data_IF_560396662262
#
_entry.id   IF_560396662262
#
_cell.length_a   1.000
_cell.length_b   1.000
_cell.length_c   1.000
_cell.angle_alpha   90.00
_cell.angle_beta   90.00
_cell.angle_gamma   90.00
#
_symmetry.space_group_name_H-M   'P 1'
#
loop_
_entity.id
_entity.type
_entity.pdbx_description
1 polymer ?
#
# COMPACT_ATOMS: atom_id res chain seq x y z
N UNK A 1 -10.53 -3.68 15.39
CA UNK A 1 -10.35 -1.95 15.75
C UNK A 1 -9.18 -1.70 14.27
N UNK A 2 -9.71 -1.55 13.29
CA UNK A 2 -9.62 -1.62 12.03
C UNK A 2 -8.89 -0.11 11.62
N UNK A 3 -9.31 1.14 12.28
CA UNK A 3 -8.46 2.30 12.27
C UNK A 3 -8.68 2.84 13.34
N UNK A 4 -8.07 2.10 14.60
CA UNK A 4 -8.25 2.98 15.89
C UNK A 4 -7.26 4.01 16.11
N UNK A 5 -6.24 3.86 15.02
CA UNK A 5 -5.35 5.04 15.42
C UNK A 5 -5.32 6.51 14.56
N UNK A 6 -6.72 6.61 13.31
CA UNK A 6 -6.66 7.23 12.48
C UNK A 6 -8.10 8.15 12.74
N UNK A 7 -8.25 8.16 14.30
CA UNK A 7 -9.37 9.12 14.24
C UNK A 7 -8.33 10.84 13.82
N UNK A 8 -9.13 11.32 12.63
CA UNK A 8 -8.90 12.72 12.45
C UNK A 8 -9.31 13.81 13.44
N UNK A 9 -8.53 14.08 14.51
CA UNK A 9 -9.01 15.17 15.32
C UNK A 9 -7.94 16.28 14.92
N UNK A 10 -9.31 17.48 14.94
CA UNK A 10 -8.31 19.43 14.97
C UNK A 10 -8.67 19.91 15.79
N UNK A 11 -7.81 20.16 16.52
CA UNK A 11 -7.48 21.15 17.86
C UNK A 11 -8.23 22.27 17.31
N UNK A 12 -8.99 23.23 17.67
CA UNK A 12 -9.16 24.62 17.02
C UNK A 12 -9.48 25.43 18.03
N UNK A 13 -8.70 25.10 19.30
CA UNK A 13 -8.41 25.92 20.17
C UNK A 13 -7.76 27.63 19.85
N UNK A 14 -6.81 27.73 19.16
CA UNK A 14 -5.74 27.98 18.36
C UNK A 14 -5.45 27.79 16.50
N UNK A 15 -4.81 29.38 16.46
CA UNK A 15 -4.71 29.12 14.88
C UNK A 15 -2.92 28.34 14.45
N UNK A 16 -2.55 28.37 15.58
CA UNK A 16 -1.06 27.24 15.62
C UNK A 16 -1.84 26.02 16.04
N UNK A 17 -2.22 25.78 16.90
CA UNK A 17 -2.84 24.07 17.03
C UNK A 17 -3.56 23.63 16.13
N UNK A 18 -4.29 24.19 15.08
CA UNK A 18 -5.40 24.03 13.79
C UNK A 18 -4.18 23.69 12.97
N UNK A 19 -2.90 24.58 12.97
CA UNK A 19 -2.14 24.20 11.79
C UNK A 19 -1.24 22.95 12.12
N UNK A 20 -0.89 22.94 13.42
CA UNK A 20 -0.30 21.40 13.73
C UNK A 20 -1.20 20.66 13.26
N UNK A 21 -2.38 20.06 13.83
CA UNK A 21 -3.44 19.10 13.54
C UNK A 21 -3.61 19.02 12.13
N UNK A 22 -3.56 19.81 11.46
CA UNK A 22 -3.82 19.67 9.72
C UNK A 22 -2.45 19.21 9.08
N UNK A 23 -1.14 19.64 9.83
CA UNK A 23 0.21 19.44 9.48
C UNK A 23 0.32 17.82 10.16
N UNK A 24 -0.08 17.39 11.31
CA UNK A 24 -0.21 15.72 11.73
C UNK A 24 -0.87 15.10 10.81
N UNK A 25 -2.31 15.33 10.83
CA UNK A 25 -2.70 14.52 9.51
C UNK A 25 -2.91 14.57 8.02
N UNK A 26 -2.33 15.47 7.70
CA UNK A 26 -1.58 15.37 6.18
C UNK A 26 -0.51 14.42 5.97
N UNK A 27 0.14 14.49 7.02
CA UNK A 27 1.07 13.28 7.16
C UNK A 27 0.95 11.49 7.31
N UNK A 28 -0.18 11.79 7.60
CA UNK A 28 -0.90 10.85 8.18
C UNK A 28 -1.99 9.87 6.98
N UNK A 29 -1.93 10.95 5.88
CA UNK A 29 -2.80 10.56 4.96
C UNK A 29 -1.95 9.26 3.91
N UNK A 30 -2.99 8.79 3.26
CA UNK A 30 -2.62 7.50 2.21
C UNK A 30 -1.72 8.50 1.42
N UNK A 31 -1.04 7.49 0.79
CA UNK A 31 0.18 8.03 -0.01
C UNK A 31 1.33 7.97 0.80
N UNK A 32 1.12 9.73 1.49
CA UNK A 32 1.86 10.44 1.93
C UNK A 32 2.39 9.51 3.57
N UNK A 33 1.58 8.69 3.79
CA UNK A 33 2.37 8.20 5.40
C UNK A 33 3.41 7.32 4.85
N UNK A 34 3.18 6.45 3.70
CA UNK A 34 3.22 5.01 3.12
C UNK A 34 4.72 4.83 2.19
N UNK A 35 4.84 6.57 1.56
CA UNK A 35 6.20 6.59 0.72
C UNK A 35 6.97 7.38 1.00
N UNK A 36 6.49 8.31 2.48
CA UNK A 36 7.58 9.08 2.98
C UNK A 36 9.23 8.54 3.41
N UNK A 37 9.79 9.06 2.90
CA UNK A 37 11.11 8.80 3.64
C UNK A 37 11.50 7.47 2.93
N UNK A 38 12.70 6.42 3.78
CA UNK A 38 13.16 5.23 4.26
C UNK A 38 12.17 4.82 4.11
N UNK A 39 12.07 3.18 3.21
CA UNK A 39 10.93 2.37 3.03
C UNK A 39 10.96 1.21 4.38
N UNK A 40 12.19 0.75 5.31
CA UNK A 40 12.28 0.45 6.69
C UNK A 40 11.90 1.33 8.00
N UNK A 41 11.48 2.66 7.48
CA UNK A 41 11.33 3.22 8.52
C UNK A 41 10.18 3.06 9.52
N UNK A 42 9.99 3.20 10.78
CA UNK A 42 8.61 2.63 11.86
C UNK A 42 7.88 3.29 11.21
N UNK A 43 6.38 2.51 11.30
CA UNK A 43 5.54 3.08 11.06
C UNK A 43 5.12 3.31 9.74
N UNK A 44 5.54 2.94 8.56
CA UNK A 44 5.30 3.20 7.30
C UNK A 44 4.55 1.99 6.86
N UNK A 45 4.95 1.86 5.44
CA UNK A 45 3.34 0.93 4.66
C UNK A 45 3.88 -0.68 5.09
N UNK A 46 5.11 -1.00 5.52
CA UNK A 46 5.47 -2.27 5.46
C UNK A 46 4.41 -2.50 6.86
N UNK A 47 4.87 -1.63 8.23
CA UNK A 47 3.86 -2.37 9.25
C UNK A 47 2.27 -2.26 9.09
N UNK A 48 1.77 -1.00 8.17
CA UNK A 48 0.15 -1.20 7.84
C UNK A 48 -0.33 -2.40 7.21
N UNK A 49 0.56 -3.29 6.26
CA UNK A 49 0.44 -4.41 5.43
C UNK A 49 0.32 -5.27 6.40
N UNK A 50 1.47 -5.50 7.65
CA UNK A 50 1.32 -6.56 8.40
C UNK A 50 0.05 -6.48 9.81
N UNK A 51 -0.34 -5.20 10.03
CA UNK A 51 -1.18 -4.82 10.52
C UNK A 51 -2.41 -5.47 9.75
N UNK A 52 -2.64 -5.58 8.73
CA UNK A 52 -3.74 -5.66 7.87
C UNK A 52 -3.72 -7.19 8.05
N UNK A 53 -2.58 -7.80 7.39
CA UNK A 53 -2.41 -9.41 7.34
C UNK A 53 -3.04 -10.00 8.47
N UNK A 54 -2.53 -9.68 9.72
CA UNK A 54 -2.73 -9.86 10.93
C UNK A 54 -4.46 -9.80 11.00
N UNK A 55 -5.18 -8.57 11.02
CA UNK A 55 -6.63 -8.23 11.81
C UNK A 55 -7.33 -9.07 10.55
N UNK A 56 -7.06 -9.13 9.18
CA UNK A 56 -8.23 -9.54 8.12
C UNK A 56 -8.14 -10.89 8.03
N UNK A 57 -6.83 -11.87 8.13
CA UNK A 57 -6.73 -12.72 7.20
C UNK A 57 -5.95 -12.81 6.15
N UNK A 58 -5.68 -12.27 5.40
CA UNK A 58 -5.10 -11.82 4.04
C UNK A 58 -4.45 -13.00 3.52
N UNK A 59 -4.57 -13.45 2.05
CA UNK A 59 -4.02 -14.96 1.84
C UNK A 59 -3.21 -14.29 0.10
N UNK A 60 -3.42 -13.08 0.04
CA UNK A 60 -2.18 -12.57 -0.52
C UNK A 60 -2.02 -10.75 -0.73
N UNK A 61 -1.10 -10.62 -1.19
CA UNK A 61 -1.53 -9.10 -1.89
C UNK A 61 -0.73 -8.70 -3.34
N UNK A 62 -1.51 -7.83 -3.61
CA UNK A 62 -1.59 -7.40 -5.35
C UNK A 62 -1.25 -5.97 -5.50
N UNK A 63 -0.07 -5.45 -6.28
CA UNK A 63 0.14 -4.21 -6.04
C UNK A 63 -0.16 -3.85 -8.22
N UNK A 64 -0.96 -2.80 -7.89
CA UNK A 64 -1.24 -2.38 -9.30
C UNK A 64 -0.95 -0.99 -9.71
N UNK A 65 0.67 -0.93 -10.26
CA UNK A 65 0.49 0.62 -10.40
C UNK A 65 0.83 1.11 -11.56
N UNK A 66 0.57 2.50 -11.99
CA UNK A 66 1.01 3.74 -13.08
C UNK A 66 2.09 3.31 -13.28
N UNK A 67 3.03 3.31 -14.30
CA UNK A 67 4.49 3.48 -14.87
C UNK A 67 4.87 5.25 -14.19
N UNK A 68 4.12 6.16 -14.23
CA UNK A 68 4.16 7.71 -13.80
C UNK A 68 4.71 7.29 -12.10
N UNK A 69 4.37 6.12 -11.16
CA UNK A 69 4.84 6.56 -9.55
C UNK A 69 5.90 6.27 -9.72
N UNK A 70 6.80 7.09 -10.02
CA UNK A 70 8.37 6.55 -9.33
C UNK A 70 9.14 6.33 -8.20
N UNK A 71 8.20 6.82 -7.32
CA UNK A 71 8.49 7.12 -5.96
C UNK A 71 8.15 5.69 -5.35
N UNK A 72 6.93 5.00 -5.77
CA UNK A 72 6.96 3.07 -5.28
C UNK A 72 7.28 2.53 -6.47
N UNK A 73 7.81 2.76 -7.49
CA UNK A 73 8.64 1.88 -8.34
C UNK A 73 10.13 1.56 -8.25
N UNK A 74 10.74 2.46 -7.01
CA UNK A 74 11.65 2.47 -6.61
C UNK A 74 12.12 1.60 -5.94
N UNK A 75 11.01 1.41 -4.76
CA UNK A 75 10.88 0.24 -3.46
C UNK A 75 9.79 -0.67 -3.73
N UNK A 76 9.00 -1.07 -4.68
CA UNK A 76 7.99 -2.06 -4.37
C UNK A 76 8.92 -3.45 -4.68
N UNK A 77 9.67 -3.44 -5.65
CA UNK A 77 9.97 -4.92 -5.38
C UNK A 77 10.84 -5.57 -3.90
N UNK A 78 11.27 -4.16 -3.39
CA UNK A 78 11.97 -4.46 -2.24
C UNK A 78 10.80 -5.02 -1.29
N UNK A 79 9.78 -4.25 -1.03
CA UNK A 79 8.66 -4.33 0.10
C UNK A 79 7.66 -5.57 -0.53
N UNK A 80 7.18 -5.97 -1.07
CA UNK A 80 7.02 -7.19 -2.15
C UNK A 80 7.67 -8.68 -1.39
N UNK A 81 8.64 -8.56 -1.54
CA UNK A 81 9.84 -9.37 -1.11
C UNK A 81 10.03 -9.30 0.04
N UNK A 82 9.47 -7.90 0.90
CA UNK A 82 9.56 -8.46 2.47
C UNK A 82 8.38 -8.88 2.89
N UNK A 83 7.16 -9.30 2.13
CA UNK A 83 5.94 -9.09 2.70
C UNK A 83 5.44 -10.71 2.42
N UNK A 84 6.62 -10.95 1.60
CA UNK A 84 7.45 -12.54 1.17
C UNK A 84 7.49 -12.93 2.45
N UNK A 85 8.84 -12.97 3.05
CA UNK A 85 9.63 -13.25 3.75
C UNK A 85 9.40 -13.19 5.01
N UNK A 86 8.61 -11.99 5.28
CA UNK A 86 8.53 -12.07 7.01
C UNK A 86 6.60 -12.20 6.94
N UNK A 87 6.12 -12.61 6.61
CA UNK A 87 4.71 -12.37 6.42
C UNK A 87 4.06 -13.38 5.77
N UNK A 88 5.05 -14.65 4.59
CA UNK A 88 4.40 -15.83 4.74
C UNK A 88 3.59 -15.71 3.46
N UNK A 89 3.37 -14.28 2.94
CA UNK A 89 1.83 -13.83 2.07
C UNK A 89 2.45 -13.58 0.18
N UNK A 90 2.07 -14.26 -0.27
CA UNK A 90 2.37 -15.01 -2.05
C UNK A 90 1.63 -12.84 -2.53
N UNK A 91 2.94 -12.62 -3.32
CA UNK A 91 2.63 -11.30 -3.63
C UNK A 91 2.51 -11.51 -5.30
N UNK A 92 1.78 -10.20 -6.31
CA UNK A 92 1.66 -10.26 -7.13
C UNK A 92 2.25 -8.66 -7.99
N UNK A 93 3.07 -8.26 -8.44
CA UNK A 93 3.08 -6.71 -9.28
C UNK A 93 2.75 -6.70 -10.63
N UNK A 94 2.04 -6.00 -10.91
CA UNK A 94 0.73 -5.44 -12.42
C UNK A 94 1.54 -4.32 -12.56
N UNK A 95 1.94 -3.75 -13.71
CA UNK A 95 1.88 -2.43 -14.38
C UNK A 95 0.40 -2.90 -15.16
N UNK A 96 -0.20 -1.59 -14.77
CA UNK A 96 -1.52 -1.25 -14.56
C UNK A 96 -1.73 0.29 -14.88
N UNK A 97 -2.37 1.08 -16.19
CA UNK A 97 -2.92 2.64 -15.80
C UNK A 97 -4.53 2.06 -16.30
N UNK A 98 -4.56 3.33 -15.41
CA UNK A 98 -6.58 3.48 -15.22
C UNK A 98 -7.07 4.67 -16.62
N UNK A 99 -6.10 5.15 -17.55
CA UNK A 99 -6.35 6.21 -18.58
C UNK A 99 -5.90 5.61 -19.46
N UNK A 100 -4.40 4.75 -19.61
CA UNK A 100 -4.23 3.90 -20.65
C UNK A 100 -4.03 2.73 -20.83
N UNK A 101 -4.85 2.03 -21.61
CA UNK A 101 -5.22 0.45 -21.90
C UNK A 101 -3.99 0.14 -22.66
N UNK A 102 -3.31 0.50 -23.57
CA UNK A 102 -1.97 0.52 -23.91
C UNK A 102 -0.87 -0.07 -23.19
N UNK A 103 -0.77 0.71 -21.92
CA UNK A 103 0.18 -0.14 -21.11
C UNK A 103 -0.25 -1.70 -20.29
N UNK A 104 -1.42 -2.00 -20.76
CA UNK A 104 -1.51 -3.42 -20.42
C UNK A 104 -3.32 -3.35 -20.46
N UNK A 105 -3.77 -4.21 -21.34
CA UNK A 105 -5.18 -4.17 -22.06
C UNK A 105 -5.84 -4.79 -20.11
N UNK A 106 -7.27 -4.37 -19.63
CA UNK A 106 -7.80 -5.39 -18.78
C UNK A 106 -7.50 -6.89 -18.56
N UNK A 107 -7.70 -7.83 -19.97
CA UNK A 107 -7.92 -8.68 -20.27
C UNK A 107 -6.49 -9.88 -19.76
N UNK A 108 -5.88 -9.33 -20.10
CA UNK A 108 -3.86 -9.45 -19.31
C UNK A 108 -3.93 -9.24 -18.24
N UNK A 109 -4.44 -8.30 -17.70
CA UNK A 109 -4.29 -7.98 -16.04
C UNK A 109 -5.30 -9.39 -15.50
N UNK A 110 -6.48 -9.53 -15.94
CA UNK A 110 -7.19 -10.85 -15.38
C UNK A 110 -6.67 -11.60 -15.44
N UNK A 111 -6.09 -12.00 -16.56
CA UNK A 111 -5.56 -13.28 -16.68
C UNK A 111 -4.16 -13.63 -15.73
N UNK A 112 -3.34 -12.49 -15.53
CA UNK A 112 -2.33 -12.77 -14.79
C UNK A 112 -2.79 -13.07 -13.53
N UNK A 113 -3.97 -12.22 -12.83
CA UNK A 113 -4.69 -12.44 -11.72
C UNK A 113 -5.29 -13.58 -11.54
N UNK A 114 -5.82 -14.18 -12.05
CA UNK A 114 -6.38 -16.11 -12.45
C UNK A 114 -5.22 -16.73 -12.51
N UNK A 115 -4.12 -16.47 -13.20
CA UNK A 115 -3.06 -17.26 -13.02
C UNK A 115 -2.52 -17.48 -11.76
N UNK A 116 -1.60 -16.54 -11.26
CA UNK A 116 -1.81 -16.24 -9.58
C UNK A 116 -2.12 -16.80 -8.76
N UNK A 117 -3.96 -16.88 -8.45
CA UNK A 117 -4.76 -17.15 -7.52
C UNK A 117 -4.75 -18.50 -7.89
N UNK A 118 -4.85 -19.46 -8.96
CA UNK A 118 -5.13 -20.79 -8.93
C UNK A 118 -3.68 -21.61 -8.86
N UNK A 119 -2.41 -21.24 -9.19
CA UNK A 119 -1.22 -21.46 -9.33
C UNK A 119 -0.48 -20.99 -7.94
N UNK A 120 -0.68 -19.98 -7.38
CA UNK A 120 0.25 -19.70 -6.13
C UNK A 120 -0.51 -19.73 -4.74
N UNK A 121 -1.74 -18.97 -4.78
CA UNK A 121 -2.88 -18.77 -3.69
C UNK A 121 -3.26 -20.11 -2.60
N UNK A 122 -4.31 -20.65 -4.16
CA UNK A 122 -4.88 -21.67 -3.16
C UNK A 122 -4.40 -23.08 -3.51
N UNK A 123 -2.56 -23.17 -3.44
CA UNK A 123 -1.82 -23.96 -3.11
C UNK A 123 -2.05 -24.91 -1.52
#
# INVERSE_FOLDING_TARGET
AILGHQHYTIDTSTVDTMLDSLAGQAHNMIMTKQIRGPLDYPGQWFEDIATLAKDLNIDCAIYLGTMGCKNTWGGIKVMMKMIEEELGIPTLIIHSDTWDDRVTPWPTIRDQIEEFVNTVVVQ
#
